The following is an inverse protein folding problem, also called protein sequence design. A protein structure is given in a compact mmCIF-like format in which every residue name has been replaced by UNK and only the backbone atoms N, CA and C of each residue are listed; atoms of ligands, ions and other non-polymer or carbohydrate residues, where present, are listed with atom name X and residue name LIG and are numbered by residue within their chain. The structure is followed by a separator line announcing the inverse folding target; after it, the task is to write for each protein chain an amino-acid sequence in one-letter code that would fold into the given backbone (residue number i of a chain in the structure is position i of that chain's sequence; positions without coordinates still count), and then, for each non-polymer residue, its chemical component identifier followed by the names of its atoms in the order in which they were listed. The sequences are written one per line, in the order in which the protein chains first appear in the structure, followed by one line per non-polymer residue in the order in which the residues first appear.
data_IF_590533987796
#
_entry.id   IF_590533987796
#
_cell.length_a   1.000
_cell.length_b   1.000
_cell.length_c   1.000
_cell.angle_alpha   90.00
_cell.angle_beta   90.00
_cell.angle_gamma   90.00
#
_symmetry.space_group_name_H-M   'P 1'
#
loop_
_entity.id
_entity.type
_entity.pdbx_description
1 polymer ?
#
# COMPACT_ATOMS: atom_id res chain seq x y z
N UNK A 1 7.54 46.86 -4.14
CA UNK A 1 8.69 46.35 -4.88
C UNK A 1 9.31 45.24 -4.01
N UNK A 2 9.55 44.28 -4.83
CA UNK A 2 10.28 42.99 -4.52
C UNK A 2 10.14 42.35 -3.01
N UNK A 3 9.99 40.99 -3.06
CA UNK A 3 10.31 39.86 -3.25
C UNK A 3 9.13 38.94 -2.52
N UNK A 4 8.14 38.71 -3.47
CA UNK A 4 7.38 37.16 -3.48
C UNK A 4 8.24 36.26 -4.53
N UNK A 5 9.05 35.84 -4.36
CA UNK A 5 9.77 34.87 -4.99
C UNK A 5 10.24 33.34 -4.41
N UNK A 6 9.44 32.20 -4.91
CA UNK A 6 9.60 30.90 -4.88
C UNK A 6 9.69 30.60 -3.50
N UNK A 7 8.63 29.77 -3.32
CA UNK A 7 8.55 28.58 -2.32
C UNK A 7 8.21 27.81 -3.21
N UNK A 8 8.81 27.39 -4.49
CA UNK A 8 7.95 25.62 -5.28
C UNK A 8 9.60 25.18 -5.37
N UNK A 9 9.51 24.47 -4.39
CA UNK A 9 10.89 23.42 -4.59
C UNK A 9 10.63 22.48 -3.74
N UNK A 10 10.42 21.21 -3.83
CA UNK A 10 11.24 19.86 -3.46
C UNK A 10 10.13 18.99 -2.44
N UNK A 11 9.10 18.60 -3.33
CA UNK A 11 8.32 16.97 -3.68
C UNK A 11 9.66 16.32 -4.08
N UNK A 12 10.94 16.75 -3.48
CA UNK A 12 12.05 15.28 -4.05
C UNK A 12 12.01 14.37 -3.10
N UNK A 13 11.31 12.95 -2.97
CA UNK A 13 11.76 12.12 -2.88
C UNK A 13 13.11 11.14 -3.01
N UNK A 14 13.93 11.53 -2.64
CA UNK A 14 14.95 10.69 -2.91
C UNK A 14 14.92 9.92 -2.11
N UNK A 15 14.67 8.56 -3.64
CA UNK A 15 14.45 7.29 -3.20
C UNK A 15 16.00 6.54 -3.02
N UNK A 16 16.14 6.48 -1.78
CA UNK A 16 17.60 6.19 -1.29
C UNK A 16 17.55 4.22 -1.19
N UNK A 17 18.13 3.52 -2.22
CA UNK A 17 17.86 2.62 -2.77
C UNK A 17 19.47 2.15 -2.32
N UNK A 18 19.26 1.80 -0.86
CA UNK A 18 20.87 1.80 0.28
C UNK A 18 20.51 0.34 0.49
N UNK A 19 20.87 -0.18 -0.46
CA UNK A 19 21.40 -2.15 -0.82
C UNK A 19 21.01 -3.05 0.52
N UNK A 20 19.91 -3.93 0.07
CA UNK A 20 19.96 -5.53 1.19
C UNK A 20 21.26 -5.91 1.31
N UNK A 21 21.91 -5.59 2.16
CA UNK A 21 22.70 -6.68 2.36
C UNK A 21 22.33 -7.85 2.59
N UNK A 22 22.40 -9.17 1.95
CA UNK A 22 21.99 -10.42 2.24
C UNK A 22 22.85 -10.66 3.31
N UNK A 23 21.83 -11.06 4.85
CA UNK A 23 21.57 -11.61 5.66
C UNK A 23 21.32 -11.29 7.32
N UNK A 24 20.21 -11.41 7.30
CA UNK A 24 19.58 -11.39 8.70
C UNK A 24 18.80 -12.34 8.68
N UNK A 25 19.05 -13.52 9.50
CA UNK A 25 17.91 -14.43 9.52
C UNK A 25 17.04 -13.92 10.54
N UNK A 26 15.35 -13.92 9.94
CA UNK A 26 14.30 -13.37 10.37
C UNK A 26 14.15 -14.83 11.83
N UNK A 27 14.28 -14.53 12.99
CA UNK A 27 14.10 -15.23 13.90
C UNK A 27 12.08 -15.31 14.37
N UNK A 28 11.44 -16.27 14.93
CA UNK A 28 10.12 -16.12 14.93
C UNK A 28 9.07 -15.49 15.44
N UNK A 29 9.63 -14.58 15.68
CA UNK A 29 8.87 -13.15 16.59
C UNK A 29 8.65 -12.04 16.31
N UNK A 30 7.45 -11.80 15.41
CA UNK A 30 7.46 -10.65 14.59
C UNK A 30 6.36 -10.32 13.49
N UNK A 31 5.57 -11.02 13.26
CA UNK A 31 4.99 -11.06 11.93
C UNK A 31 3.08 -10.81 12.57
N UNK A 32 2.93 -10.81 13.42
CA UNK A 32 1.20 -10.41 14.57
C UNK A 32 0.91 -9.48 14.38
N UNK A 33 1.00 -8.38 13.34
CA UNK A 33 -0.16 -7.11 13.32
C UNK A 33 -0.91 -6.80 12.18
N UNK A 34 -1.45 -7.57 11.68
CA UNK A 34 -2.67 -7.28 11.17
C UNK A 34 -3.66 -8.12 12.20
N UNK A 35 -4.36 -7.78 12.52
CA UNK A 35 -5.05 -8.06 13.25
C UNK A 35 -6.43 -9.01 12.80
N UNK A 36 -5.97 -10.56 12.69
CA UNK A 36 -7.08 -11.26 12.13
C UNK A 36 -8.15 -11.32 13.11
N UNK A 37 -8.94 -10.61 12.88
CA UNK A 37 -10.40 -10.98 14.11
C UNK A 37 -10.31 -12.70 13.74
N UNK A 38 -10.40 -13.20 15.03
CA UNK A 38 -10.60 -15.21 14.82
C UNK A 38 -11.93 -15.15 14.18
N UNK A 39 -11.87 -15.75 13.09
CA UNK A 39 -13.05 -16.71 12.60
C UNK A 39 -13.77 -17.92 13.37
N UNK A 40 -14.45 -17.07 13.72
CA UNK A 40 -15.36 -18.16 14.97
C UNK A 40 -16.62 -18.48 13.55
N UNK A 41 -16.24 -20.01 13.31
CA UNK A 41 -16.64 -20.71 12.35
C UNK A 41 -17.76 -21.40 12.84
N UNK A 42 -19.22 -20.92 12.50
CA UNK A 42 -20.35 -21.72 13.44
C UNK A 42 -20.42 -22.86 13.90
N UNK A 43 -20.96 -23.67 13.87
CA UNK A 43 -21.24 -24.88 14.47
C UNK A 43 -22.26 -25.24 12.93
N UNK A 44 -20.91 -26.67 12.56
CA UNK A 44 -21.95 -27.49 11.52
C UNK A 44 -22.98 -27.88 11.74
N UNK A 45 -24.44 -27.42 11.97
CA UNK A 45 -25.79 -28.28 12.42
C UNK A 45 -26.24 -29.56 11.31
N UNK A 46 -25.43 -30.08 12.15
CA UNK A 46 -25.91 -31.84 11.23
C UNK A 46 -27.50 -32.01 11.21
N UNK A 47 -27.67 -32.04 10.12
CA UNK A 47 -28.82 -32.85 9.37
C UNK A 47 -29.78 -31.88 8.69
N UNK A 48 -29.92 -32.22 7.07
CA UNK A 48 -30.50 -32.42 6.00
C UNK A 48 -29.75 -33.11 4.67
N UNK A 49 -30.13 -34.35 4.38
CA UNK A 49 -30.04 -34.61 3.20
C UNK A 49 -30.03 -34.10 1.70
N UNK A 50 -29.62 -33.47 1.37
CA UNK A 50 -29.56 -33.08 -0.26
C UNK A 50 -28.87 -33.44 -0.69
N UNK A 51 -29.57 -34.61 -1.56
CA UNK A 51 -29.44 -35.73 -2.73
C UNK A 51 -29.34 -34.16 -4.08
N UNK A 52 -28.19 -33.74 -4.28
CA UNK A 52 -27.41 -33.22 -5.57
C UNK A 52 -26.20 -33.76 -5.70
N UNK A 53 -25.35 -34.41 -6.72
CA UNK A 53 -23.89 -34.17 -6.18
C UNK A 53 -23.06 -32.95 -7.31
N UNK A 54 -23.17 -32.09 -6.93
CA UNK A 54 -22.07 -31.46 -7.40
C UNK A 54 -20.44 -31.52 -6.48
N UNK A 55 -19.96 -32.15 -7.34
CA UNK A 55 -18.37 -32.50 -6.71
C UNK A 55 -17.62 -31.14 -7.08
N UNK A 56 -17.90 -30.01 -6.13
CA UNK A 56 -16.62 -29.22 -6.02
C UNK A 56 -15.52 -30.13 -4.41
N UNK A 57 -14.55 -30.49 -5.23
CA UNK A 57 -13.52 -30.81 -4.76
C UNK A 57 -13.03 -29.81 -3.79
N UNK A 58 -13.45 -30.08 -2.75
CA UNK A 58 -12.55 -28.69 -1.55
C UNK A 58 -10.91 -28.92 -2.07
N UNK A 59 -9.97 -27.61 -3.24
CA UNK A 59 -9.03 -27.56 -2.89
C UNK A 59 -8.01 -27.15 -1.95
N UNK A 60 -8.12 -28.31 -1.51
CA UNK A 60 -7.03 -28.30 0.15
C UNK A 60 -5.50 -27.52 -0.58
N UNK A 61 -5.60 -26.62 -0.04
CA UNK A 61 -4.30 -25.57 0.19
C UNK A 61 -3.36 -26.64 0.98
N UNK A 62 -3.04 -27.44 0.51
CA UNK A 62 -1.85 -28.35 1.83
C UNK A 62 -0.75 -27.00 2.18
N UNK A 63 -0.77 -26.65 3.11
CA UNK A 63 0.66 -25.85 3.66
C UNK A 63 2.00 -25.96 3.38
N UNK A 64 2.04 -27.43 2.73
CA UNK A 64 3.31 -27.89 2.08
C UNK A 64 3.51 -27.15 1.07
N UNK A 65 3.13 -26.17 -0.24
CA UNK A 65 3.71 -25.29 -0.71
C UNK A 65 4.43 -23.74 -0.28
N UNK A 66 4.57 -23.54 0.75
CA UNK A 66 4.98 -22.11 1.51
C UNK A 66 6.70 -22.44 1.55
N UNK A 67 6.91 -22.98 0.51
CA UNK A 67 8.48 -22.90 0.48
C UNK A 67 8.37 -21.63 -1.31
N UNK A 68 7.76 -20.71 -1.70
CA UNK A 68 7.61 -20.30 -2.77
C UNK A 68 8.46 -18.76 -2.61
N UNK A 69 9.09 -18.58 -3.14
CA UNK A 69 9.74 -16.92 -2.84
C UNK A 69 9.02 -16.13 -3.15
N UNK A 70 7.10 -16.07 -3.45
CA UNK A 70 6.21 -14.99 -3.93
C UNK A 70 5.33 -15.08 -2.26
N UNK A 71 5.47 -16.11 -1.30
CA UNK A 71 4.22 -15.97 -0.26
C UNK A 71 4.76 -14.85 0.46
N UNK A 72 5.69 -14.00 0.55
CA UNK A 72 5.86 -12.52 1.09
C UNK A 72 5.05 -11.35 0.19
N UNK A 73 5.06 -12.02 -1.23
CA UNK A 73 4.23 -10.56 -1.93
C UNK A 73 2.78 -11.49 -1.94
N UNK A 74 2.61 -12.42 -1.97
CA UNK A 74 0.88 -12.61 -1.44
C UNK A 74 0.35 -12.47 -0.47
N UNK A 75 0.79 -12.60 0.44
CA UNK A 75 0.78 -11.86 2.02
C UNK A 75 0.66 -10.50 1.63
N UNK A 76 1.29 -9.89 1.29
CA UNK A 76 1.03 -8.42 1.00
C UNK A 76 0.00 -7.95 0.41
N UNK A 77 -0.59 -8.55 -0.87
CA UNK A 77 -1.23 -8.38 -1.87
C UNK A 77 -2.66 -8.48 -1.17
N UNK A 78 -2.83 -9.86 -0.51
CA UNK A 78 -3.95 -10.17 0.05
C UNK A 78 -4.43 -9.03 1.38
N UNK A 79 -3.25 -9.00 1.98
CA UNK A 79 -3.59 -8.11 3.50
C UNK A 79 -4.29 -6.84 2.96
N UNK A 80 -3.43 -5.84 2.14
CA UNK A 80 -3.74 -4.90 1.43
C UNK A 80 -4.84 -4.58 1.31
N UNK A 81 -5.07 -5.57 0.28
CA UNK A 81 -6.78 -5.83 -0.84
C UNK A 81 -8.11 -5.69 0.40
N UNK A 82 -7.76 -6.90 1.27
CA UNK A 82 -8.53 -6.69 2.28
C UNK A 82 -9.22 -5.55 3.53
N UNK A 83 -7.55 -4.69 3.28
CA UNK A 83 -7.70 -2.87 4.19
C UNK A 83 -8.17 -2.34 3.60
N UNK A 84 -8.39 -2.27 1.89
CA UNK A 84 -8.91 -1.46 1.01
C UNK A 84 -10.47 -2.02 1.21
N UNK A 85 -10.90 -2.96 0.84
CA UNK A 85 -11.88 -2.93 1.08
C UNK A 85 -12.88 -2.68 2.27
N UNK A 86 -11.80 -3.39 3.26
CA UNK A 86 -12.58 -2.29 4.85
C UNK A 86 -12.86 -1.01 4.86
N UNK A 87 -12.04 -0.27 3.83
CA UNK A 87 -12.21 1.25 3.76
C UNK A 87 -13.02 1.44 2.74
N UNK A 88 -13.04 0.86 2.06
CA UNK A 88 -14.17 1.29 0.92
C UNK A 88 -15.73 0.69 1.61
N UNK A 89 -15.79 0.53 2.33
CA UNK A 89 -17.16 0.45 2.91
C UNK A 89 -17.85 1.92 3.46
N UNK A 90 -17.04 2.56 3.45
CA UNK A 90 -17.29 3.97 3.97
C UNK A 90 -16.68 5.31 2.78
N UNK A 91 -15.90 4.83 1.53
CA UNK A 91 -16.10 5.32 0.67
C UNK A 91 -16.92 5.25 -0.64
N UNK A 92 -17.03 6.46 -0.95
CA UNK A 92 -17.99 6.45 -2.23
C UNK A 92 -17.23 6.20 -3.55
N UNK A 93 -18.50 5.08 -4.87
CA UNK A 93 -17.74 4.49 -5.61
C UNK A 93 -16.75 5.29 -6.25
N UNK A 94 -17.06 6.42 -6.49
CA UNK A 94 -16.84 7.99 -7.80
C UNK A 94 -15.34 8.29 -6.72
N UNK A 95 -15.20 7.61 -5.57
CA UNK A 95 -14.36 8.23 -5.42
C UNK A 95 -12.91 7.00 -4.88
N UNK A 96 -13.24 5.48 -4.86
CA UNK A 96 -12.38 4.62 -5.06
C UNK A 96 -11.57 4.45 -5.60
N UNK A 97 -10.42 4.36 -5.68
CA UNK A 97 -8.77 4.22 -6.28
C UNK A 97 -8.86 2.52 -7.23
N UNK A 98 -8.40 2.49 -8.32
CA UNK A 98 -8.33 0.57 -8.72
C UNK A 98 -7.08 -0.11 -7.78
N UNK A 99 -7.42 -1.16 -6.59
CA UNK A 99 -6.85 -1.71 -5.77
C UNK A 99 -6.01 -2.39 -6.29
N UNK A 100 -4.94 -2.48 -7.66
CA UNK A 100 -4.38 -2.75 -7.93
C UNK A 100 -3.33 -1.54 -8.25
N UNK A 101 -3.73 -0.11 -8.38
CA UNK A 101 -3.20 1.28 -8.63
C UNK A 101 -2.48 1.43 -7.12
N UNK A 102 -3.25 1.15 -5.66
CA UNK A 102 -2.79 1.42 -4.63
C UNK A 102 -1.96 0.27 -4.37
N UNK A 103 -2.11 -1.34 -4.52
CA UNK A 103 -1.50 -2.25 -4.17
C UNK A 103 0.02 -2.26 -4.68
N UNK A 104 0.01 -1.66 -6.07
CA UNK A 104 1.41 -1.26 -7.01
C UNK A 104 2.01 0.04 -6.22
N UNK A 105 1.61 0.98 -5.75
CA UNK A 105 2.48 2.23 -5.38
C UNK A 105 2.87 2.06 -4.03
N UNK A 106 1.75 0.98 -3.31
CA UNK A 106 2.58 0.46 -1.75
C UNK A 106 4.12 -0.57 -1.93
N UNK A 107 3.95 -1.65 -2.68
CA UNK A 107 4.54 -2.43 -3.49
C UNK A 107 5.95 -1.69 -3.72
N UNK A 108 5.75 -0.68 -4.67
CA UNK A 108 7.11 0.54 -4.63
C UNK A 108 7.61 0.52 -3.81
N UNK A 109 7.05 1.21 -3.34
CA UNK A 109 7.25 2.12 -1.80
C UNK A 109 7.96 1.74 -1.01
N UNK A 110 7.47 0.80 -0.91
CA UNK A 110 7.78 -0.33 0.32
C UNK A 110 9.01 -1.48 0.04
N UNK A 111 9.02 -1.86 -1.11
CA UNK A 111 10.15 -2.97 -1.64
C UNK A 111 8.84 -4.43 -0.90
N UNK A 112 7.56 -3.73 -1.05
CA UNK A 112 6.27 -5.18 -0.69
C UNK A 112 6.49 -5.21 1.09
N UNK A 113 5.97 -4.51 1.26
CA UNK A 113 6.15 -3.81 2.82
C UNK A 113 7.24 -4.31 3.62
N UNK A 114 8.56 -4.72 2.91
CA UNK A 114 10.09 -4.73 3.96
C UNK A 114 10.44 -3.33 3.95
N UNK A 115 9.78 -2.06 3.31
CA UNK A 115 10.65 -1.29 4.12
C UNK A 115 10.71 -0.85 5.85
N UNK A 116 11.70 -0.18 6.34
CA UNK A 116 11.74 0.37 7.61
C UNK A 116 10.31 1.03 8.02
N UNK A 117 9.79 2.04 7.29
CA UNK A 117 8.84 3.13 7.21
C UNK A 117 7.65 2.31 7.12
N UNK A 118 7.85 1.01 6.75
CA UNK A 118 6.22 0.16 6.50
C UNK A 118 6.40 -0.84 7.61
N UNK A 119 7.41 -0.75 8.24
CA UNK A 119 7.18 -1.70 9.34
C UNK A 119 7.54 -1.09 10.82
N UNK A 120 8.51 0.01 10.87
CA UNK A 120 8.19 0.99 12.31
C UNK A 120 7.11 2.01 12.39
N UNK A 121 6.91 2.56 11.18
CA UNK A 121 5.63 3.54 10.84
C UNK A 121 4.67 3.46 10.30
N UNK A 122 4.14 1.78 9.94
CA UNK A 122 2.84 1.85 9.81
C UNK A 122 2.81 2.13 8.21
N UNK A 123 3.69 2.89 7.60
CA UNK A 123 3.80 3.80 6.31
C UNK A 123 3.96 3.26 5.56
N UNK A 124 2.77 2.69 4.44
CA UNK A 124 3.06 2.13 2.87
C UNK A 124 3.29 2.92 1.77
N UNK A 125 3.72 4.88 2.10
CA UNK A 125 3.48 5.17 1.10
C UNK A 125 4.47 6.41 0.32
N UNK A 126 5.41 6.23 2.10
CA UNK A 126 5.99 7.22 2.27
C UNK A 126 5.79 8.70 2.42
N UNK A 127 4.28 9.13 2.85
CA UNK A 127 3.34 9.90 3.10
C UNK A 127 4.21 10.93 4.31
N UNK A 128 4.56 11.81 4.03
CA UNK A 128 5.06 13.37 5.02
C UNK A 128 4.04 13.95 6.01
N UNK A 129 4.67 13.71 7.44
CA UNK A 129 3.96 14.69 8.01
C UNK A 129 5.07 16.34 8.50
N UNK A 130 4.51 17.42 7.96
CA UNK A 130 5.19 18.89 8.54
C UNK A 130 5.24 19.29 9.81
N UNK A 131 4.02 18.38 10.44
CA UNK A 131 3.39 18.66 11.90
C UNK A 131 4.27 18.16 12.69
N UNK A 132 5.20 18.75 13.58
CA UNK A 132 6.38 18.36 14.98
C UNK A 132 5.71 17.37 15.64
N UNK A 133 4.53 17.75 16.26
CA UNK A 133 3.46 17.42 17.05
C UNK A 133 3.09 16.02 16.63
N UNK A 134 2.71 15.60 15.38
CA UNK A 134 2.46 14.15 15.06
C UNK A 134 4.04 13.13 15.35
N UNK A 135 3.96 11.91 15.17
CA UNK A 135 5.16 11.01 15.21
C UNK A 135 5.41 10.99 13.93
N UNK A 136 6.57 10.90 13.72
CA UNK A 136 7.09 10.55 12.53
C UNK A 136 9.05 10.31 12.48
N UNK A 137 9.28 9.52 11.73
CA UNK A 137 10.42 8.78 11.09
C UNK A 137 11.23 10.03 10.07
N UNK A 138 12.43 9.76 10.58
CA UNK A 138 13.31 10.12 9.09
C UNK A 138 14.33 9.13 8.83
N UNK A 139 15.32 9.35 7.72
CA UNK A 139 16.09 8.34 7.27
C UNK A 139 17.23 8.17 8.20
N UNK A 140 17.54 6.52 8.25
CA UNK A 140 17.95 6.12 9.33
C UNK A 140 19.86 6.87 9.66
N UNK A 141 20.23 7.38 8.47
CA UNK A 141 21.30 8.01 8.57
C UNK A 141 21.15 9.55 8.99
N UNK A 142 20.14 10.23 9.61
CA UNK A 142 19.66 11.22 10.36
C UNK A 142 19.43 11.09 11.18
N UNK A 143 19.59 12.00 12.16
CA UNK A 143 19.21 12.37 13.75
C UNK A 143 17.99 12.40 13.64
N UNK A 144 17.59 11.06 14.11
CA UNK A 144 15.76 10.68 14.74
C UNK A 144 15.71 11.74 15.71
N UNK A 145 16.44 12.57 16.06
CA UNK A 145 16.25 13.37 17.12
C UNK A 145 15.34 14.78 17.13
N UNK A 146 16.40 15.39 15.60
CA UNK A 146 16.09 16.29 15.40
C UNK A 146 15.38 16.89 14.22
N UNK A 147 14.34 17.87 14.42
CA UNK A 147 13.10 18.02 13.20
C UNK A 147 13.79 18.66 12.77
N UNK A 148 13.53 18.82 11.76
CA UNK A 148 14.31 19.05 9.72
C UNK A 148 13.31 20.10 8.92
N UNK A 149 12.01 20.15 9.99
CA UNK A 149 10.94 20.97 8.90
C UNK A 149 9.71 19.86 8.49
N UNK A 150 10.33 18.33 8.56
CA UNK A 150 9.55 17.59 8.01
C UNK A 150 9.81 16.09 8.46
N UNK A 151 8.89 15.15 8.78
CA UNK A 151 9.46 13.98 8.70
C UNK A 151 8.31 12.57 7.87
N UNK A 152 8.59 11.10 7.84
CA UNK A 152 7.77 10.21 7.25
C UNK A 152 7.04 10.25 8.51
N UNK A 153 5.22 9.94 8.64
CA UNK A 153 4.10 10.18 9.40
C UNK A 153 4.32 9.01 10.00
N UNK A 154 3.78 8.44 11.09
CA UNK A 154 3.91 7.19 11.60
C UNK A 154 2.49 7.42 11.43
N UNK A 155 1.82 5.85 11.52
CA UNK A 155 0.39 5.50 11.64
C UNK A 155 0.07 4.66 13.14
N UNK A 156 -0.75 4.48 13.54
CA UNK A 156 -0.85 3.13 14.57
C UNK A 156 -0.95 2.23 13.51
N UNK A 157 -2.22 1.95 12.29
CA UNK A 157 -1.71 0.72 11.78
C UNK A 157 -1.48 1.00 10.17
N UNK A 158 -0.87 0.02 9.38
CA UNK A 158 -0.94 0.09 8.07
C UNK A 158 -2.08 0.38 7.21
N UNK A 159 -3.55 0.30 7.71
CA UNK A 159 -4.61 0.20 6.97
C UNK A 159 -4.87 1.85 7.02
N UNK A 160 -4.25 2.65 8.28
CA UNK A 160 -4.64 3.89 8.26
C UNK A 160 -3.40 4.41 7.36
N UNK A 161 -2.75 4.38 7.41
CA UNK A 161 -1.90 5.12 5.84
C UNK A 161 -2.41 4.70 4.72
N UNK A 162 -3.69 3.59 4.17
CA UNK A 162 -4.38 3.27 3.57
C UNK A 162 -4.82 4.48 2.73
N UNK A 163 -5.65 4.68 4.18
CA UNK A 163 -6.98 5.55 4.51
C UNK A 163 -6.68 6.80 3.78
N UNK A 164 -5.61 7.24 4.61
CA UNK A 164 -4.66 8.72 4.59
C UNK A 164 -4.00 8.66 2.62
N UNK A 165 -3.64 7.39 2.17
CA UNK A 165 -3.42 7.85 0.82
C UNK A 165 -4.72 8.17 -0.09
N UNK A 166 -6.04 7.39 0.34
CA UNK A 166 -7.22 7.64 -0.43
C UNK A 166 -7.74 8.79 -0.08
N UNK A 167 -7.77 9.50 1.04
CA UNK A 167 -7.82 10.67 1.48
C UNK A 167 -6.76 12.12 0.38
N UNK A 168 -5.56 11.85 0.59
CA UNK A 168 -4.92 12.60 -0.32
C UNK A 168 -5.12 12.49 -1.00
N UNK A 169 -5.42 11.31 -2.75
CA UNK A 169 -5.48 11.31 -4.01
C UNK A 169 -7.21 11.89 -4.30
N UNK A 170 -8.16 12.24 -3.48
CA UNK A 170 -9.29 12.79 -3.26
C UNK A 170 -9.53 14.15 -2.98
N UNK A 171 -8.37 14.50 -2.25
CA UNK A 171 -8.41 16.20 -1.59
C UNK A 171 -7.42 17.05 -2.35
N UNK A 172 -5.82 16.55 -2.24
CA UNK A 172 -5.11 17.45 -2.51
C UNK A 172 -5.20 17.82 -3.82
N UNK A 173 -4.79 19.28 -4.25
CA UNK A 173 -4.79 19.45 -5.57
C UNK A 173 -4.09 19.20 -6.57
N UNK A 174 -2.74 18.64 -5.83
CA UNK A 174 -1.78 17.80 -6.67
C UNK A 174 -2.26 16.93 -7.57
N UNK A 175 -3.39 16.42 -7.19
CA UNK A 175 -4.18 15.04 -8.10
C UNK A 175 -5.26 15.17 -8.80
N UNK A 176 -5.56 16.12 -9.11
CA UNK A 176 -6.84 16.91 -9.60
C UNK A 176 -6.90 16.57 -11.08
N UNK A 177 -5.55 16.66 -11.83
CA UNK A 177 -5.33 15.53 -13.35
C UNK A 177 -5.84 13.83 -12.84
N UNK A 178 -5.56 13.41 -11.35
CA UNK A 178 -6.37 12.43 -11.26
C UNK A 178 -7.54 11.98 -11.11
N UNK A 179 -8.41 12.95 -10.64
CA UNK A 179 -9.54 12.79 -9.88
C UNK A 179 -10.39 13.01 -11.76
N UNK A 180 -10.02 14.15 -12.60
CA UNK A 180 -10.72 14.57 -13.67
C UNK A 180 -10.37 13.54 -14.69
N UNK A 181 -9.16 12.47 -14.99
CA UNK A 181 -9.11 11.23 -15.55
C UNK A 181 -10.06 10.25 -14.73
N UNK A 182 -10.05 9.87 -13.68
CA UNK A 182 -10.96 9.06 -12.73
C UNK A 182 -12.40 9.26 -13.21
N UNK A 183 -13.00 10.54 -12.82
CA UNK A 183 -14.57 10.37 -13.14
C UNK A 183 -14.61 10.69 -14.68
N UNK A 184 -14.18 11.00 -16.03
CA UNK A 184 -13.76 10.37 -17.15
C UNK A 184 -14.19 8.50 -17.57
N UNK A 185 -13.95 7.46 -16.88
CA UNK A 185 -13.83 6.62 -16.60
C UNK A 185 -12.70 6.08 -17.22
N UNK A 186 -11.52 6.57 -16.83
CA UNK A 186 -10.02 6.06 -17.05
C UNK A 186 -9.80 5.09 -16.49
N UNK A 187 -8.94 4.27 -16.74
CA UNK A 187 -8.28 3.09 -17.03
C UNK A 187 -7.31 3.31 -15.94
N UNK A 188 -6.99 1.97 -15.17
CA UNK A 188 -5.39 1.85 -14.46
C UNK A 188 -4.50 2.32 -14.62
N UNK A 189 -4.42 2.28 -15.74
CA UNK A 189 -3.01 2.90 -16.49
C UNK A 189 -2.65 4.37 -16.33
N UNK A 190 -4.04 4.78 -17.14
CA UNK A 190 -4.07 6.42 -17.36
C UNK A 190 -4.00 7.26 -15.97
N UNK A 191 -4.85 6.62 -15.17
CA UNK A 191 -5.34 6.76 -13.54
C UNK A 191 -3.42 7.32 -13.18
N UNK A 192 -2.79 5.37 -13.78
CA UNK A 192 -0.75 6.06 -13.38
C UNK A 192 -0.45 7.07 -13.56
N UNK A 193 -0.39 7.45 -15.01
CA UNK A 193 -0.26 8.13 -15.92
C UNK A 193 -0.20 9.83 -15.49
N UNK A 194 -1.08 10.15 -14.63
CA UNK A 194 -1.38 11.25 -13.91
C UNK A 194 -0.27 11.63 -12.70
N UNK A 195 0.22 10.57 -11.82
CA UNK A 195 0.92 10.66 -10.74
C UNK A 195 1.85 10.84 -10.78
N UNK A 196 2.21 11.86 -11.84
CA UNK A 196 3.84 12.78 -11.88
C UNK A 196 4.53 13.56 -10.83
N UNK A 197 3.47 14.11 -9.92
CA UNK A 197 3.81 14.95 -8.77
C UNK A 197 3.92 13.99 -7.22
N UNK A 198 3.53 12.42 -8.03
CA UNK A 198 3.92 11.92 -6.56
C UNK A 198 5.40 11.57 -6.22
N UNK A 199 6.17 11.04 -7.41
CA UNK A 199 7.73 11.07 -6.84
C UNK A 199 8.39 12.01 -7.75
N UNK A 200 9.86 12.65 -7.26
CA UNK A 200 10.76 13.26 -8.02
C UNK A 200 11.04 11.91 -9.38
N UNK A 201 11.14 11.06 -9.42
CA UNK A 201 11.80 10.09 -10.08
C UNK A 201 10.76 10.17 -11.76
N UNK A 202 11.68 10.91 -13.16
CA UNK A 202 10.47 10.36 -14.22
C UNK A 202 10.30 8.99 -14.55
N UNK A 203 10.57 8.18 -14.60
CA UNK A 203 10.33 7.05 -14.49
C UNK A 203 9.23 6.19 -13.63
N UNK A 204 8.85 7.10 -12.69
CA UNK A 204 7.98 6.54 -11.13
C UNK A 204 6.67 6.03 -12.18
N UNK A 205 5.86 7.02 -12.80
CA UNK A 205 5.03 6.22 -13.63
C UNK A 205 4.55 4.70 -14.18
N UNK A 206 6.01 4.83 -15.07
CA UNK A 206 6.55 3.59 -15.66
C UNK A 206 6.60 2.44 -14.82
N UNK A 207 7.62 2.96 -13.51
CA UNK A 207 7.76 1.87 -12.64
C UNK A 207 6.32 1.40 -11.97
N UNK A 208 5.13 2.18 -11.48
CA UNK A 208 4.29 1.46 -11.18
C UNK A 208 3.41 0.90 -11.96
N UNK A 209 3.32 1.12 -13.21
CA UNK A 209 2.72 0.50 -14.13
C UNK A 209 3.11 -0.85 -14.64
N UNK A 210 4.48 -1.14 -14.64
CA UNK A 210 5.22 -2.29 -15.07
C UNK A 210 4.71 -2.86 -13.49
N UNK A 211 4.56 -2.74 -12.64
CA UNK A 211 3.71 -3.57 -11.51
C UNK A 211 2.68 -4.08 -11.60
N UNK A 212 1.57 -3.36 -11.73
CA UNK A 212 0.73 -3.51 -12.07
C UNK A 212 0.79 -4.74 -13.21
N UNK A 213 1.20 -4.11 -14.45
CA UNK A 213 1.39 -5.35 -15.40
C UNK A 213 1.74 -6.80 -15.09
N UNK A 214 2.56 -7.05 -14.48
CA UNK A 214 3.69 -7.93 -14.21
C UNK A 214 3.25 -8.94 -13.07
N UNK A 215 2.89 -8.17 -11.78
CA UNK A 215 2.83 -8.76 -10.57
C UNK A 215 1.48 -8.82 -9.87
N UNK A 216 0.52 -7.86 -10.54
CA UNK A 216 -1.15 -7.52 -10.12
C UNK A 216 -1.85 -8.21 -11.05
N UNK A 217 -2.05 -7.57 -12.11
CA UNK A 217 -3.53 -7.88 -12.93
C UNK A 217 -3.16 -9.19 -14.00
N UNK A 218 -3.98 -9.72 -13.66
CA UNK A 218 -3.93 -11.50 -14.04
C UNK A 218 -3.15 -12.65 -13.61
N UNK A 219 -2.62 -12.25 -11.91
CA UNK A 219 -2.16 -12.99 -11.34
C UNK A 219 -3.10 -13.31 -9.45
N UNK A 220 -3.21 -11.95 -9.63
CA UNK A 220 -4.68 -11.76 -8.56
C UNK A 220 -5.59 -11.34 -8.79
N UNK A 221 -6.72 -11.95 -8.03
CA UNK A 221 -8.74 -11.63 -8.34
C UNK A 221 -8.41 -10.84 -6.85
N UNK A 222 -8.92 -9.45 -7.37
CA UNK A 222 -9.23 -8.33 -6.40
C UNK A 222 -10.03 -7.73 -6.16
#
# INVERSE_FOLDING_TARGET
MKYITTILTILGLYLIILGCSPKQDCTDDGCDDFGVDEITIPPILEGEEIRGELQLEPKIITVNHIVNTNAGKDVFVYSLSNCIDHIYKNVPSEQRIPKELIIAQAALETGWGKSRFANEGNNLFGIRTFNKDEEWLLPITWDQEKWIGWGVKVYDTKCDSVRDYVRILNEVWAYEDFREVRQNGGNVYQLADTLTKYASKPTYTKLVKNIIKHNIVGVYEL
#
